data_IF_941322620829
#
_entry.id   IF_941322620829
#
_cell.length_a   1.000
_cell.length_b   1.000
_cell.length_c   1.000
_cell.angle_alpha   90.00
_cell.angle_beta   90.00
_cell.angle_gamma   90.00
#
_symmetry.space_group_name_H-M   'P 1'
#
loop_
_entity.id
_entity.type
_entity.pdbx_description
1 polymer ?
#
# COMPACT_ATOMS: atom_id res chain seq x y z
N UNK A 1 12.41 7.09 15.08
CA UNK A 1 11.00 7.06 15.44
C UNK A 1 10.14 8.32 15.10
N UNK A 2 9.32 8.24 14.39
CA UNK A 2 8.79 9.49 13.86
C UNK A 2 7.50 9.86 14.60
N UNK A 3 7.31 9.67 15.81
CA UNK A 3 6.15 9.98 17.22
C UNK A 3 7.11 9.27 18.28
N UNK A 4 5.76 10.54 19.40
CA UNK A 4 5.91 10.36 20.99
C UNK A 4 4.73 10.09 21.41
N UNK A 5 4.71 9.41 22.76
CA UNK A 5 3.41 9.73 23.60
C UNK A 5 4.07 10.46 24.76
N UNK A 6 2.55 11.23 25.45
CA UNK A 6 2.67 11.66 26.67
C UNK A 6 1.39 10.42 27.33
N UNK A 7 1.65 11.00 28.62
CA UNK A 7 0.52 10.38 29.65
C UNK A 7 -0.03 11.75 30.21
N UNK A 8 -1.39 11.36 31.25
CA UNK A 8 -1.88 12.26 31.89
C UNK A 8 -1.03 13.17 32.94
N UNK A 9 0.15 12.82 33.50
CA UNK A 9 1.23 13.42 34.34
C UNK A 9 2.07 14.75 33.75
N UNK A 10 1.49 14.62 32.55
CA UNK A 10 2.51 15.96 31.39
C UNK A 10 4.12 14.92 31.46
N UNK A 11 3.76 13.90 31.32
CA UNK A 11 5.47 13.06 31.48
C UNK A 11 5.14 12.58 29.99
N UNK A 12 6.07 13.25 28.81
CA UNK A 12 6.24 12.41 27.51
C UNK A 12 7.51 11.82 27.40
N UNK A 13 7.16 10.57 26.47
CA UNK A 13 8.18 9.45 26.34
C UNK A 13 8.74 9.40 24.87
N UNK A 14 10.03 9.13 24.68
CA UNK A 14 10.47 8.44 23.12
C UNK A 14 11.06 7.95 22.90
N UNK A 15 10.90 7.14 21.99
CA UNK A 15 11.47 5.57 21.80
C UNK A 15 11.54 4.89 22.81
N UNK A 16 11.07 5.40 23.66
CA UNK A 16 11.50 4.36 25.03
C UNK A 16 10.23 3.39 25.32
N UNK A 17 9.15 2.74 24.35
CA UNK A 17 8.59 1.70 24.20
C UNK A 17 8.86 0.86 22.80
N UNK A 18 8.43 -0.20 23.01
CA UNK A 18 7.97 -1.68 21.74
C UNK A 18 7.21 -0.64 20.52
N UNK A 19 7.16 0.63 20.11
CA UNK A 19 6.35 0.97 19.29
C UNK A 19 7.04 1.07 17.86
N UNK A 20 6.26 0.81 16.78
CA UNK A 20 6.42 0.97 15.53
C UNK A 20 5.98 1.88 14.50
N UNK A 21 6.63 1.59 13.52
CA UNK A 21 6.30 2.22 12.24
C UNK A 21 6.31 1.61 11.10
N UNK A 22 5.39 2.01 9.84
CA UNK A 22 5.40 1.46 8.75
C UNK A 22 5.68 2.58 7.38
N UNK A 23 6.17 1.90 6.51
CA UNK A 23 7.04 2.58 5.51
C UNK A 23 6.65 1.60 4.19
N UNK A 24 6.09 2.44 2.68
CA UNK A 24 5.90 1.61 1.93
C UNK A 24 7.63 1.54 1.60
N UNK A 25 7.41 0.18 0.59
CA UNK A 25 8.89 -0.14 0.81
C UNK A 25 9.32 0.00 -0.83
N UNK A 26 10.72 -0.23 -1.16
CA UNK A 26 11.40 -0.07 -2.89
C UNK A 26 11.35 -1.67 -3.16
N UNK A 27 12.05 -1.48 -4.32
CA UNK A 27 12.33 -2.83 -5.65
C UNK A 27 13.97 -3.50 -4.49
N UNK A 28 14.51 -3.60 -3.18
CA UNK A 28 15.56 -3.70 -2.85
C UNK A 28 15.37 -5.15 -2.59
N UNK A 29 16.53 -5.96 -2.69
CA UNK A 29 16.44 -7.12 -2.28
C UNK A 29 16.08 -7.48 -0.51
N UNK A 30 15.48 -8.86 -0.32
CA UNK A 30 14.89 -9.00 0.88
C UNK A 30 16.02 -9.15 1.78
N UNK A 31 16.18 -8.06 2.79
CA UNK A 31 17.45 -8.31 3.81
C UNK A 31 17.59 -9.56 4.40
N UNK A 32 18.38 -10.46 5.00
CA UNK A 32 18.62 -11.46 5.75
C UNK A 32 18.21 -11.41 7.25
N UNK A 33 18.29 -10.21 7.90
CA UNK A 33 18.89 -9.89 8.88
C UNK A 33 17.81 -8.24 9.15
N UNK A 34 17.87 -7.79 10.40
CA UNK A 34 17.25 -6.77 10.49
C UNK A 34 18.05 -5.57 9.81
N UNK A 35 18.03 -4.70 9.22
CA UNK A 35 18.86 -3.16 8.95
C UNK A 35 18.64 -2.18 9.70
N UNK A 36 19.91 -1.44 9.81
CA UNK A 36 20.32 -0.31 10.79
C UNK A 36 20.91 0.66 9.90
N UNK A 37 20.27 1.99 10.63
CA UNK A 37 21.02 3.48 10.06
C UNK A 37 20.83 3.29 9.36
N UNK A 38 22.15 3.71 8.15
CA UNK A 38 21.97 4.22 6.72
C UNK A 38 21.67 3.14 5.82
N UNK A 39 21.55 1.92 6.35
CA UNK A 39 21.17 0.65 5.45
C UNK A 39 19.56 0.68 4.93
N UNK A 40 19.01 1.68 6.04
CA UNK A 40 17.53 1.41 5.92
C UNK A 40 17.08 2.07 4.69
N UNK A 41 17.95 3.14 4.19
CA UNK A 41 17.47 4.49 3.20
C UNK A 41 17.13 3.83 1.96
N UNK A 42 18.07 2.44 1.58
CA UNK A 42 17.36 1.90 0.20
C UNK A 42 16.00 1.46 0.34
N UNK A 43 15.73 1.20 1.51
CA UNK A 43 14.02 0.39 1.62
C UNK A 43 13.22 1.39 2.08
N UNK A 44 13.19 2.53 2.30
CA UNK A 44 12.19 3.35 1.96
C UNK A 44 11.85 4.25 1.14
N UNK A 45 10.51 3.83 0.29
CA UNK A 45 9.51 4.72 -0.72
C UNK A 45 9.70 5.77 -0.36
N UNK A 46 9.88 6.94 -1.24
CA UNK A 46 9.41 7.97 -1.50
C UNK A 46 8.19 8.88 -2.15
N UNK A 47 7.82 10.46 -1.57
CA UNK A 47 6.17 10.52 -2.40
C UNK A 47 7.02 12.29 -2.59
N UNK A 48 6.32 12.93 -3.43
CA UNK A 48 5.89 14.06 -3.59
C UNK A 48 4.36 14.21 -3.37
N UNK A 49 4.17 15.55 -2.74
CA UNK A 49 3.18 16.16 -2.79
C UNK A 49 2.83 17.47 -4.07
N UNK A 50 1.89 17.04 -4.59
CA UNK A 50 1.71 17.91 -5.66
C UNK A 50 0.56 19.00 -5.51
N UNK A 51 0.43 20.18 -6.15
CA UNK A 51 -1.06 21.11 -6.28
C UNK A 51 -1.36 20.70 -7.21
N UNK A 52 -2.43 20.31 -7.38
CA UNK A 52 -3.46 19.67 -8.42
C UNK A 52 -4.42 20.98 -9.25
N UNK A 53 -4.81 21.03 -10.37
CA UNK A 53 -5.89 22.21 -10.56
C UNK A 53 -7.37 21.88 -10.34
N UNK A 54 -7.83 20.38 -10.14
CA UNK A 54 -9.13 19.56 -10.05
C UNK A 54 -8.56 18.29 -8.90
N UNK A 55 -10.10 17.64 -8.71
CA UNK A 55 -10.13 16.39 -7.88
C UNK A 55 -9.23 15.54 -8.84
N UNK A 56 -8.80 14.21 -7.87
CA UNK A 56 -8.28 12.97 -8.30
C UNK A 56 -8.89 12.18 -7.64
N UNK A 57 -9.06 10.98 -8.11
CA UNK A 57 -9.90 9.62 -7.95
C UNK A 57 -8.81 8.62 -8.73
N UNK A 58 -8.94 7.35 -7.60
CA UNK A 58 -8.88 5.90 -8.42
C UNK A 58 -9.96 5.20 -8.72
N UNK A 59 -9.93 4.68 -9.74
CA UNK A 59 -11.05 3.62 -10.30
C UNK A 59 -10.44 2.40 -10.49
N UNK A 60 -11.13 1.32 -10.29
CA UNK A 60 -11.01 -0.01 -10.03
C UNK A 60 -11.45 -1.03 -10.88
N UNK A 61 -11.13 -2.00 -11.56
CA UNK A 61 -11.94 -2.45 -12.75
C UNK A 61 -11.81 -4.07 -12.09
N UNK A 62 -11.91 -4.52 -11.10
CA UNK A 62 -11.72 -5.97 -10.54
C UNK A 62 -11.53 -6.58 -11.23
N UNK A 63 -10.82 -6.68 -12.70
CA UNK A 63 -9.88 -7.46 -13.67
C UNK A 63 -8.94 -7.29 -13.91
N UNK A 64 -7.95 -7.98 -15.50
CA UNK A 64 -6.51 -7.61 -15.41
C UNK A 64 -7.01 -6.65 -16.31
N UNK A 65 -8.07 -6.04 -16.84
CA UNK A 65 -7.75 -5.02 -17.77
C UNK A 65 -7.97 -3.72 -16.86
N UNK A 66 -7.15 -2.40 -17.76
CA UNK A 66 -6.97 -1.27 -16.98
C UNK A 66 -8.22 -0.43 -17.14
N UNK A 67 -8.97 -0.23 -16.22
CA UNK A 67 -10.25 0.73 -16.27
C UNK A 67 -9.93 2.15 -17.14
N UNK A 68 -10.86 2.48 -18.08
CA UNK A 68 -10.84 4.13 -18.15
C UNK A 68 -11.50 4.98 -17.52
N UNK A 69 -10.88 5.73 -17.45
CA UNK A 69 -11.23 7.01 -16.79
C UNK A 69 -12.65 7.83 -17.46
N UNK A 70 -13.50 7.89 -16.24
CA UNK A 70 -14.77 8.30 -16.80
C UNK A 70 -14.54 9.47 -17.47
N UNK A 71 -15.68 9.88 -18.15
CA UNK A 71 -16.26 11.22 -19.13
C UNK A 71 -15.91 12.01 -18.46
N UNK A 72 -14.91 13.02 -19.31
CA UNK A 72 -14.57 14.63 -18.72
C UNK A 72 -13.18 13.99 -17.39
N UNK A 73 -12.98 13.25 -17.85
CA UNK A 73 -11.31 12.96 -16.88
C UNK A 73 -9.98 12.45 -17.26
N UNK A 74 -9.28 13.09 -17.05
CA UNK A 74 -7.64 12.68 -17.72
C UNK A 74 -6.85 11.27 -16.74
N UNK A 75 -6.51 10.61 -17.53
CA UNK A 75 -5.76 9.88 -16.85
C UNK A 75 -4.18 10.76 -16.13
N UNK A 76 -3.61 9.83 -14.94
CA UNK A 76 -2.41 10.13 -14.16
C UNK A 76 -1.71 9.23 -14.46
N UNK A 77 -1.71 8.11 -14.04
CA UNK A 77 -1.13 6.93 -13.79
C UNK A 77 -2.08 6.00 -13.67
N UNK A 78 -1.19 4.38 -13.74
CA UNK A 78 -2.24 2.95 -13.87
C UNK A 78 -1.45 2.42 -12.36
N UNK A 79 -2.06 1.23 -12.07
CA UNK A 79 -1.55 0.30 -11.43
C UNK A 79 -2.18 -0.73 -10.52
N UNK A 80 -2.43 -1.39 -9.41
CA UNK A 80 -3.09 -2.23 -8.94
C UNK A 80 -3.52 -1.90 -7.56
N UNK A 81 -5.05 -2.79 -7.77
CA UNK A 81 -5.43 -2.16 -6.40
C UNK A 81 -5.35 -2.34 -4.69
N UNK A 82 -4.71 -2.04 -4.46
CA UNK A 82 -4.22 -2.35 -2.69
C UNK A 82 -5.17 -1.82 -2.11
N UNK A 83 -5.88 -2.71 -1.62
CA UNK A 83 -6.85 -2.49 -0.01
C UNK A 83 -6.55 -1.86 1.38
N UNK A 84 -5.55 -2.92 1.88
CA UNK A 84 -5.24 -2.89 3.24
C UNK A 84 -4.42 -3.84 3.79
N UNK A 85 -3.20 -3.52 4.70
CA UNK A 85 -2.37 -4.09 5.14
C UNK A 85 -2.44 -4.49 6.50
N UNK A 86 -1.82 -5.35 7.09
CA UNK A 86 -1.59 -5.93 8.33
C UNK A 86 0.01 -6.37 9.18
N UNK A 87 0.28 -5.88 9.99
CA UNK A 87 1.73 -6.11 10.54
C UNK A 87 1.36 -6.89 11.96
N UNK A 88 2.31 -6.51 12.45
CA UNK A 88 2.32 -6.74 14.15
C UNK A 88 1.26 -6.88 14.87
N UNK A 89 0.48 -7.95 15.50
CA UNK A 89 -0.56 -8.14 16.42
C UNK A 89 -1.98 -7.98 15.57
N UNK A 90 -1.80 -8.46 14.20
CA UNK A 90 -3.02 -7.96 13.18
C UNK A 90 -2.95 -6.66 13.25
N UNK A 91 -2.52 -5.91 13.98
CA UNK A 91 -2.91 -4.33 13.60
C UNK A 91 -2.22 -4.13 12.22
N UNK A 92 -3.06 -2.92 11.91
CA UNK A 92 -3.16 -2.83 10.61
C UNK A 92 -4.05 -1.57 9.84
N UNK A 93 -4.09 -1.42 8.51
CA UNK A 93 -4.82 0.04 7.89
C UNK A 93 -5.40 -0.44 6.80
N UNK A 94 -5.67 0.58 6.13
CA UNK A 94 -6.59 0.20 4.93
C UNK A 94 -6.24 2.00 4.17
N UNK A 95 -6.65 1.30 2.59
CA UNK A 95 -6.89 2.67 1.56
C UNK A 95 -8.34 3.03 1.12
N UNK A 96 -8.81 4.36 1.01
CA UNK A 96 -10.39 4.46 0.43
C UNK A 96 -10.25 4.14 -0.81
N UNK A 97 -10.81 3.20 -1.66
CA UNK A 97 -11.10 2.92 -2.63
C UNK A 97 -11.10 3.90 -3.61
N UNK A 98 -11.25 5.30 -3.35
CA UNK A 98 -11.35 6.37 -4.40
C UNK A 98 -10.13 6.89 -4.21
N UNK A 99 -9.69 6.86 -2.73
CA UNK A 99 -8.15 7.70 -2.99
C UNK A 99 -7.36 7.11 -3.59
N UNK A 100 -6.36 8.28 -4.70
CA UNK A 100 -5.15 7.61 -5.44
C UNK A 100 -4.42 6.75 -5.16
N UNK A 101 -4.12 6.90 -2.93
CA UNK A 101 -3.41 5.61 -2.14
C UNK A 101 -4.02 4.56 -2.71
N UNK A 102 -5.24 3.91 -3.23
CA UNK A 102 -5.50 2.96 -3.06
C UNK A 102 -4.91 2.42 -4.44
N UNK A 103 -4.49 2.76 -5.40
CA UNK A 103 -3.95 2.66 -6.88
C UNK A 103 -2.38 2.54 -7.16
N UNK A 104 -1.60 1.50 -6.04
CA UNK A 104 0.12 1.22 -6.74
C UNK A 104 0.44 1.43 -8.02
N UNK A 105 1.21 1.97 -8.31
CA UNK A 105 2.20 1.51 -9.63
C UNK A 105 2.65 0.12 -10.17
N UNK A 106 3.59 0.19 -8.69
CA UNK A 106 3.75 -1.57 -8.93
C UNK A 106 3.71 -2.03 -8.03
N UNK A 107 3.00 -3.43 -8.57
CA UNK A 107 2.77 -4.56 -7.87
C UNK A 107 3.76 -5.53 -6.92
N UNK A 108 3.55 -5.80 -5.58
CA UNK A 108 4.77 -5.89 -4.73
C UNK A 108 3.99 -6.94 -3.88
N UNK A 109 4.08 -8.06 -3.74
CA UNK A 109 3.73 -8.98 -2.33
C UNK A 109 3.49 -8.76 -1.07
N UNK A 110 4.68 -7.51 -1.07
CA UNK A 110 5.03 -7.02 0.43
C UNK A 110 6.00 -5.56 0.16
N UNK A 111 4.63 -4.66 0.20
CA UNK A 111 4.53 -3.32 -0.42
C UNK A 111 5.14 -2.32 0.86
N UNK A 112 5.67 -2.89 2.01
CA UNK A 112 5.59 -2.59 2.88
C UNK A 112 6.97 -2.82 4.05
N UNK A 113 7.77 -2.15 4.40
CA UNK A 113 8.53 -2.28 5.85
C UNK A 113 8.15 -2.34 6.94
N UNK A 114 8.93 -3.19 8.16
CA UNK A 114 8.01 -2.48 9.38
C UNK A 114 9.68 -1.76 10.23
N UNK A 115 9.78 -0.91 11.09
CA UNK A 115 10.75 -0.17 11.37
C UNK A 115 10.40 -0.47 13.22
N UNK A 116 10.77 -0.68 14.15
CA UNK A 116 11.16 -0.62 15.48
C UNK A 116 11.18 0.12 16.21
N UNK A 117 10.87 1.11 16.86
CA UNK A 117 11.80 2.38 17.23
C UNK A 117 12.79 2.17 18.05
N UNK A 118 12.06 1.39 19.14
CA UNK A 118 13.47 1.43 20.28
C UNK A 118 14.55 0.25 19.92
N UNK A 119 14.69 0.07 19.09
CA UNK A 119 15.88 -0.58 18.10
C UNK A 119 16.49 0.29 17.23
N UNK A 120 15.94 0.57 16.47
CA UNK A 120 16.13 2.05 15.50
C UNK A 120 16.60 1.09 14.37
N UNK A 121 15.85 -0.18 14.18
CA UNK A 121 16.01 -1.31 13.09
C UNK A 121 14.74 -1.66 12.14
N UNK A 122 14.89 -2.03 10.80
CA UNK A 122 13.56 -2.18 10.14
C UNK A 122 13.47 -3.74 9.81
N UNK A 123 12.33 -4.16 9.40
CA UNK A 123 12.90 -5.61 8.69
C UNK A 123 10.91 -6.15 7.94
N UNK A 124 11.54 -7.03 7.44
CA UNK A 124 10.23 -8.20 6.50
C UNK A 124 9.89 -9.17 6.94
N UNK A 125 9.03 -9.01 8.04
CA UNK A 125 8.27 -10.29 9.11
C UNK A 125 7.42 -10.99 8.38
N UNK A 126 7.08 -12.37 8.75
CA UNK A 126 6.68 -13.23 7.56
C UNK A 126 5.29 -13.02 8.10
N UNK A 127 4.53 -12.68 8.92
CA UNK A 127 2.96 -12.02 9.52
C UNK A 127 2.40 -10.82 9.20
N UNK A 128 3.73 -10.36 7.44
CA UNK A 128 2.87 -8.97 6.98
C UNK A 128 2.30 -9.81 5.68
N UNK A 129 0.88 -9.00 5.68
CA UNK A 129 0.01 -9.52 4.52
C UNK A 129 -0.22 -8.30 3.86
N UNK A 130 -0.76 -8.04 2.46
CA UNK A 130 -1.13 -7.24 1.96
C UNK A 130 -2.11 -7.67 1.38
N UNK A 131 -3.07 -7.24 1.24
CA UNK A 131 -4.27 -7.19 0.50
C UNK A 131 -4.81 -6.39 -0.81
N UNK A 132 -5.01 -6.91 -1.91
CA UNK A 132 -5.16 -6.31 -2.97
C UNK A 132 -6.73 -6.68 -3.33
N UNK A 133 -7.69 -6.03 -4.55
CA UNK A 133 -8.65 -6.33 -5.21
C UNK A 133 -8.40 -7.54 -6.19
N UNK A 134 -9.29 -8.22 -5.98
CA UNK A 134 -9.28 -9.45 -6.86
C UNK A 134 -10.15 -9.22 -8.21
N UNK A 135 -9.26 -9.83 -9.09
CA UNK A 135 -10.01 -10.54 -10.30
C UNK A 135 -11.62 -11.17 -10.15
N UNK A 136 -13.10 -10.81 -10.05
CA UNK A 136 -13.76 -11.54 -10.37
C UNK A 136 -15.00 -11.26 -11.99
N UNK A 137 -15.38 -13.07 -12.20
CA UNK A 137 -15.86 -12.76 -13.97
C UNK A 137 -17.38 -12.10 -13.41
N UNK A 138 -18.04 -11.42 -14.30
CA UNK A 138 -19.15 -11.27 -14.22
C UNK A 138 -20.22 -11.88 -13.77
N UNK A 139 -20.25 -13.17 -14.59
CA UNK A 139 -21.14 -14.91 -14.21
C UNK A 139 -20.75 -14.85 -12.74
N UNK A 140 -19.50 -14.94 -12.04
CA UNK A 140 -19.02 -15.18 -10.98
C UNK A 140 -19.36 -14.69 -9.48
N UNK A 141 -19.60 -13.20 -9.59
CA UNK A 141 -19.85 -12.11 -8.50
C UNK A 141 -20.74 -12.89 -7.26
N UNK A 142 -21.75 -13.72 -7.92
CA UNK A 142 -22.89 -14.12 -6.76
C UNK A 142 -22.87 -15.58 -6.20
N UNK A 143 -21.41 -16.41 -6.69
CA UNK A 143 -20.89 -17.58 -6.58
C UNK A 143 -19.93 -17.97 -5.62
N UNK A 144 -19.81 -19.05 -4.70
CA UNK A 144 -19.27 -18.95 -4.30
C UNK A 144 -17.85 -19.01 -4.97
N UNK A 145 -16.74 -18.38 -4.14
CA UNK A 145 -15.28 -18.26 -5.05
C UNK A 145 -14.48 -19.20 -4.53
N UNK A 146 -13.92 -19.79 -5.87
CA UNK A 146 -13.12 -21.53 -5.90
C UNK A 146 -11.73 -20.86 -5.17
N UNK A 147 -11.19 -21.28 -4.11
CA UNK A 147 -10.26 -21.11 -3.53
C UNK A 147 -8.90 -21.53 -3.91
N UNK A 148 -7.77 -20.70 -4.09
CA UNK A 148 -6.31 -20.82 -4.86
C UNK A 148 -5.64 -20.38 -4.28
N UNK A 149 -4.21 -21.16 -4.15
CA UNK A 149 -3.16 -20.73 -3.80
C UNK A 149 -2.23 -20.43 -5.34
N UNK A 150 -2.33 -19.09 -5.33
CA UNK A 150 -1.30 -18.32 -6.07
C UNK A 150 0.16 -18.04 -5.85
N UNK A 151 0.86 -19.04 -6.81
CA UNK A 151 2.73 -18.91 -6.64
C UNK A 151 3.16 -17.40 -7.40
N UNK A 152 4.70 -17.40 -7.16
CA UNK A 152 5.50 -16.40 -7.60
C UNK A 152 5.20 -16.46 -9.02
N UNK A 153 5.37 -15.38 -10.03
CA UNK A 153 5.04 -15.42 -11.46
C UNK A 153 3.46 -15.53 -12.01
N UNK A 154 2.21 -16.09 -11.41
CA UNK A 154 1.19 -15.53 -11.47
C UNK A 154 0.52 -14.91 -10.91
N UNK A 155 0.82 -14.33 -9.53
CA UNK A 155 -0.25 -13.56 -8.80
C UNK A 155 -0.66 -12.40 -9.28
N UNK A 156 0.17 -11.62 -10.24
CA UNK A 156 -0.67 -10.80 -10.91
C UNK A 156 -2.04 -10.42 -11.59
N UNK A 157 -2.42 -12.00 -12.24
CA UNK A 157 -3.23 -12.47 -12.94
C UNK A 157 -4.47 -12.91 -12.37
N UNK A 158 -4.61 -12.48 -10.82
CA UNK A 158 -5.46 -12.37 -9.90
C UNK A 158 -5.74 -11.03 -9.15
N UNK A 159 -5.05 -9.96 -9.52
CA UNK A 159 -4.66 -8.94 -8.79
C UNK A 159 -5.29 -7.66 -9.38
N UNK A 160 -6.44 -7.51 -9.27
CA UNK A 160 -7.60 -6.10 -9.71
C UNK A 160 -6.55 -5.01 -10.38
N UNK A 161 -6.55 -3.95 -11.67
CA UNK A 161 -5.90 -3.15 -11.98
C UNK A 161 -6.72 -1.96 -11.44
N UNK A 162 -6.16 -1.00 -11.61
CA UNK A 162 -6.42 0.60 -11.29
C UNK A 162 -6.19 1.31 -12.14
N UNK A 163 -7.03 2.86 -12.42
CA UNK A 163 -6.54 4.13 -13.06
C UNK A 163 -6.73 5.22 -12.51
N UNK A 164 -5.73 5.91 -12.04
CA UNK A 164 -5.63 7.11 -11.07
C UNK A 164 -5.82 8.52 -12.63
N UNK A 165 -7.16 9.46 -12.21
CA UNK A 165 -7.46 10.22 -13.07
C UNK A 165 -8.27 11.95 -12.38
N UNK A 166 -7.48 12.76 -13.46
CA UNK A 166 -8.02 13.91 -12.38
C UNK A 166 -9.05 14.67 -13.83
N UNK A 167 -10.26 15.24 -12.45
CA UNK A 167 -11.25 15.91 -13.45
C UNK A 167 -10.97 16.82 -14.58
N UNK A 168 -11.47 16.86 -15.73
CA UNK A 168 -10.86 18.36 -16.65
C UNK A 168 -11.46 19.36 -16.29
N UNK A 169 -10.57 20.78 -16.15
CA UNK A 169 -11.41 21.99 -16.01
C UNK A 169 -12.03 21.72 -17.26
N UNK A 170 -13.71 22.06 -16.97
CA UNK A 170 -14.47 23.03 -18.34
C UNK A 170 -13.80 24.05 -18.06
N UNK A 171 -13.23 25.13 -19.10
CA UNK A 171 -12.88 26.07 -19.49
C UNK A 171 -14.20 27.09 -19.56
#
# INVERSE_FOLDING_TARGET
>A
MPFLFCDFNDVCNYASRNDKSYWLSTGAALPMMPVAEGEIEQYISRCSVCEAPANVIAVHSQSIQIPNCPAGWNSLWIGYSFAMHTGAGAEGGGQSLSSPGSCLEDFRTTPFIECNGARGTCHYFANKFSFWLTTIDDNQQFTIPQSQTVKAGNSRSRVSRCQVCIKNRSL
#
